data_IF_223256741340
#
_entry.id   IF_223256741340
#
_cell.length_a   1.000
_cell.length_b   1.000
_cell.length_c   1.000
_cell.angle_alpha   90.00
_cell.angle_beta   90.00
_cell.angle_gamma   90.00
#
_symmetry.space_group_name_H-M   'P 1'
#
loop_
_entity.id
_entity.type
_entity.pdbx_description
1 polymer ?
#
# COMPACT_ATOMS: atom_id res chain seq x y z
N UNK A 1 -1.95 -2.61 -16.95
CA UNK A 1 -0.58 -2.40 -15.90
C UNK A 1 0.55 -3.31 -16.34
N UNK A 2 1.65 -3.41 -16.22
CA UNK A 2 2.58 -4.28 -16.59
C UNK A 2 3.58 -4.07 -15.63
N UNK A 3 4.08 -5.32 -15.57
CA UNK A 3 5.23 -5.59 -14.36
C UNK A 3 6.75 -5.93 -15.61
N UNK A 4 7.44 -4.99 -15.07
CA UNK A 4 9.21 -5.72 -15.42
C UNK A 4 9.89 -5.97 -14.42
N UNK A 5 10.67 -6.49 -14.46
CA UNK A 5 11.71 -7.52 -13.68
C UNK A 5 12.84 -7.17 -14.55
N UNK A 6 13.80 -6.58 -13.58
CA UNK A 6 15.03 -6.09 -14.07
C UNK A 6 16.05 -7.29 -13.78
N UNK A 7 17.11 -7.39 -14.15
CA UNK A 7 18.11 -8.38 -14.25
C UNK A 7 18.67 -8.61 -13.33
N UNK A 8 18.17 -7.35 -11.91
CA UNK A 8 18.81 -7.68 -10.56
C UNK A 8 17.38 -8.55 -10.19
N UNK A 9 16.82 -8.74 -10.69
CA UNK A 9 15.18 -9.16 -9.94
C UNK A 9 14.28 -8.26 -8.84
N UNK A 10 14.17 -7.18 -9.53
CA UNK A 10 13.70 -5.84 -8.93
C UNK A 10 12.23 -5.64 -9.76
N UNK A 11 11.17 -5.00 -9.30
CA UNK A 11 10.22 -5.28 -9.38
C UNK A 11 9.63 -4.26 -9.69
N UNK A 12 9.29 -3.80 -10.99
CA UNK A 12 8.32 -2.32 -11.47
C UNK A 12 7.25 -2.08 -12.03
N UNK A 13 6.38 -1.50 -11.43
CA UNK A 13 5.02 -1.59 -11.75
C UNK A 13 4.43 -0.23 -12.79
N UNK A 14 4.45 -0.55 -14.26
CA UNK A 14 3.77 0.30 -15.31
C UNK A 14 2.75 0.27 -15.52
N UNK A 15 1.76 1.56 -15.63
CA UNK A 15 0.31 1.54 -16.55
C UNK A 15 0.91 1.89 -17.96
N UNK A 16 -0.09 0.96 -18.65
CA UNK A 16 -0.09 1.38 -19.92
C UNK A 16 -1.52 2.60 -20.29
N UNK A 17 -0.64 3.48 -20.63
CA UNK A 17 -1.90 4.90 -21.00
C UNK A 17 -2.29 4.19 -22.23
N UNK A 18 -3.59 5.37 -23.08
CA UNK A 18 -4.17 5.24 -23.86
C UNK A 18 -3.45 5.49 -25.40
N UNK A 19 -2.53 6.15 -25.15
CA UNK A 19 -1.44 6.35 -26.13
C UNK A 19 -0.20 5.54 -26.99
N UNK A 20 -0.36 4.54 -25.66
CA UNK A 20 0.55 3.22 -25.56
C UNK A 20 1.75 3.71 -24.72
N UNK A 21 2.32 4.75 -24.20
CA UNK A 21 3.39 5.04 -23.08
C UNK A 21 2.87 4.22 -21.95
N UNK A 22 3.82 4.15 -21.24
CA UNK A 22 4.51 3.62 -19.94
C UNK A 22 4.54 4.51 -18.95
N UNK A 23 3.63 4.79 -17.90
CA UNK A 23 3.91 5.47 -16.62
C UNK A 23 4.31 4.60 -15.45
N UNK A 24 5.05 4.56 -14.68
CA UNK A 24 5.64 4.21 -14.17
C UNK A 24 4.88 4.64 -12.49
N UNK A 25 4.44 3.42 -12.29
CA UNK A 25 3.20 3.65 -10.79
C UNK A 25 4.34 3.57 -9.56
N UNK A 26 4.95 2.60 -9.41
CA UNK A 26 6.19 2.71 -8.40
C UNK A 26 6.91 1.29 -8.63
N UNK A 27 8.02 1.10 -8.08
CA UNK A 27 9.43 0.17 -8.47
C UNK A 27 9.94 -0.12 -6.67
N UNK A 28 10.24 -1.24 -6.48
CA UNK A 28 11.15 -1.90 -5.44
C UNK A 28 11.98 -0.50 -5.49
N UNK A 29 11.81 -0.34 -4.58
CA UNK A 29 13.05 0.86 -3.70
C UNK A 29 14.15 0.72 -4.02
N UNK A 30 15.16 1.26 -4.97
CA UNK A 30 16.74 0.81 -5.25
C UNK A 30 17.61 1.76 -5.44
N UNK A 31 18.42 1.92 -4.53
CA UNK A 31 19.24 3.17 -4.95
C UNK A 31 20.79 2.61 -4.60
N UNK A 32 22.06 3.44 -5.00
CA UNK A 32 23.05 2.57 -4.91
C UNK A 32 24.02 2.30 -3.81
N UNK A 33 23.17 3.04 -2.53
CA UNK A 33 23.63 3.24 -1.25
C UNK A 33 22.37 2.74 -0.38
N UNK A 34 21.21 2.30 -0.53
CA UNK A 34 20.13 1.70 -0.14
C UNK A 34 20.45 -0.06 0.48
N UNK A 35 19.58 0.11 1.51
CA UNK A 35 19.36 -1.44 1.82
C UNK A 35 18.36 -1.87 0.78
N UNK A 36 18.50 -3.62 1.41
CA UNK A 36 17.44 -4.39 0.09
C UNK A 36 15.86 -4.30 0.06
N UNK A 37 15.23 -3.90 -1.12
CA UNK A 37 13.99 -3.56 -1.26
C UNK A 37 13.31 -4.42 -0.38
N UNK A 38 13.24 -5.80 -0.24
CA UNK A 38 12.85 -7.14 0.21
C UNK A 38 14.05 -7.70 1.44
N UNK A 39 13.69 -6.94 2.59
CA UNK A 39 14.54 -7.30 3.92
C UNK A 39 13.69 -8.19 4.99
N UNK A 40 14.69 -9.59 5.14
CA UNK A 40 14.37 -10.46 6.12
C UNK A 40 14.98 -10.65 7.10
N UNK A 41 14.45 -10.30 8.61
CA UNK A 41 15.17 -10.79 9.82
C UNK A 41 14.12 -12.16 10.50
N UNK A 42 15.07 -13.20 10.41
CA UNK A 42 14.77 -14.67 11.31
C UNK A 42 15.64 -14.40 12.29
N UNK A 43 15.28 -15.44 13.50
CA UNK A 43 15.13 -15.49 14.56
C UNK A 43 15.46 -17.26 14.15
N UNK A 44 16.60 -17.56 14.61
CA UNK A 44 16.98 -18.90 14.79
C UNK A 44 16.30 -20.09 15.45
N UNK A 45 15.12 -19.78 16.24
CA UNK A 45 14.16 -20.19 17.24
C UNK A 45 12.56 -20.44 16.18
N UNK A 46 12.81 -20.05 15.28
CA UNK A 46 11.30 -19.29 14.46
C UNK A 46 11.60 -19.45 13.32
N UNK A 47 10.19 -20.40 12.75
CA UNK A 47 10.34 -20.29 10.94
C UNK A 47 9.75 -19.10 10.45
N UNK A 48 8.73 -18.56 11.15
CA UNK A 48 8.29 -16.61 10.80
C UNK A 48 9.49 -15.73 11.13
N UNK A 49 9.11 -14.59 10.14
CA UNK A 49 10.41 -13.53 10.05
C UNK A 49 9.99 -12.50 10.06
N UNK A 50 10.40 -11.02 10.67
CA UNK A 50 10.17 -10.05 10.23
C UNK A 50 10.23 -9.73 9.07
N UNK A 51 9.40 -8.97 7.69
CA UNK A 51 9.57 -8.27 6.64
C UNK A 51 9.53 -6.95 6.99
N UNK A 52 10.30 -6.55 5.87
CA UNK A 52 10.61 -5.00 5.15
C UNK A 52 10.22 -5.15 3.89
N UNK A 53 9.23 -4.72 3.54
CA UNK A 53 9.56 -4.27 1.76
C UNK A 53 9.35 -2.84 1.95
N UNK A 54 10.02 -2.34 0.99
CA UNK A 54 10.30 -0.68 0.36
C UNK A 54 10.11 -0.68 -1.27
N UNK A 55 9.21 0.15 -1.26
CA UNK A 55 8.28 0.65 -2.45
C UNK A 55 9.30 2.30 -2.91
N UNK A 56 9.36 2.73 -4.37
CA UNK A 56 10.00 4.12 -4.30
C UNK A 56 8.82 4.95 -4.45
N UNK A 57 8.82 6.11 -4.03
CA UNK A 57 8.11 6.96 -3.72
C UNK A 57 8.32 9.08 -4.44
N UNK A 58 7.32 9.55 -5.13
CA UNK A 58 8.21 10.81 -5.55
C UNK A 58 7.31 11.81 -4.56
N UNK A 59 8.15 12.46 -4.19
CA UNK A 59 8.27 13.45 -3.30
C UNK A 59 6.36 14.77 -3.30
N UNK A 60 6.07 14.43 -4.32
CA UNK A 60 4.68 15.44 -5.10
C UNK A 60 3.32 14.21 -5.01
N UNK A 61 3.64 12.98 -4.67
CA UNK A 61 2.79 11.54 -4.51
C UNK A 61 1.74 12.12 -2.88
N UNK A 62 0.86 12.08 -3.41
CA UNK A 62 -0.04 11.85 -2.43
C UNK A 62 -0.84 11.07 -2.23
N UNK A 63 -1.01 10.50 -0.57
CA UNK A 63 -1.32 8.98 -0.44
C UNK A 63 -2.78 8.83 0.14
N UNK A 64 -3.96 8.52 0.26
CA UNK A 64 -5.08 8.31 0.61
C UNK A 64 -5.86 7.03 1.10
N UNK A 65 -6.06 7.18 2.44
CA UNK A 65 -7.18 5.55 2.87
C UNK A 65 -5.75 5.19 4.37
N UNK A 66 -5.79 4.03 4.39
CA UNK A 66 -5.13 3.54 5.49
C UNK A 66 -5.33 3.19 6.85
N UNK A 67 -6.66 3.28 6.27
CA UNK A 67 -7.83 2.96 7.48
C UNK A 67 -8.33 4.41 7.98
N UNK A 68 -8.92 3.68 9.45
CA UNK A 68 -9.49 4.90 9.85
C UNK A 68 -8.90 5.68 11.02
N UNK A 69 -8.37 7.10 11.55
CA UNK A 69 -7.72 7.34 12.46
C UNK A 69 -8.24 8.42 13.01
N UNK A 70 -8.71 8.27 14.33
CA UNK A 70 -9.29 9.77 14.75
C UNK A 70 -7.30 10.41 15.11
N UNK A 71 -7.33 10.84 14.52
CA UNK A 71 -5.96 12.10 14.43
C UNK A 71 -6.45 13.16 15.28
N UNK A 72 -6.21 13.41 16.42
CA UNK A 72 -6.14 14.76 17.25
C UNK A 72 -5.26 16.25 16.88
N UNK A 73 -4.99 15.81 15.54
CA UNK A 73 -3.93 16.73 15.48
C UNK A 73 -3.85 17.18 13.73
N UNK A 74 -3.39 16.24 13.04
CA UNK A 74 -3.74 15.77 11.79
C UNK A 74 -5.21 15.48 11.45
N UNK A 75 -5.73 16.75 10.59
CA UNK A 75 -7.21 16.96 9.81
C UNK A 75 -7.17 16.35 8.43
N UNK A 76 -5.31 16.41 7.75
CA UNK A 76 -5.68 16.21 6.25
C UNK A 76 -5.87 14.33 5.95
N UNK A 77 -6.53 14.43 4.65
CA UNK A 77 -6.56 12.99 4.30
C UNK A 77 -5.86 12.55 3.20
N UNK A 78 -4.23 13.75 3.19
CA UNK A 78 -3.47 13.41 2.86
C UNK A 78 -2.34 12.56 3.56
N UNK A 79 -1.77 11.20 3.83
CA UNK A 79 -1.51 10.69 4.24
C UNK A 79 0.50 10.71 4.16
N UNK A 80 0.99 11.36 3.48
CA UNK A 80 2.33 11.49 2.77
C UNK A 80 2.94 11.97 3.86
N UNK A 81 3.84 11.81 4.35
CA UNK A 81 5.30 12.52 5.47
C UNK A 81 4.77 11.31 6.57
N UNK A 82 3.97 10.70 6.75
CA UNK A 82 3.34 10.08 7.95
C UNK A 82 3.36 8.63 8.14
N UNK A 83 3.67 8.53 9.17
CA UNK A 83 4.12 6.70 9.72
C UNK A 83 2.73 6.56 10.69
N UNK A 84 2.30 4.75 10.45
CA UNK A 84 0.83 4.88 10.52
C UNK A 84 1.64 2.93 11.87
N UNK A 85 1.20 2.70 13.07
CA UNK A 85 1.47 1.67 13.55
C UNK A 85 0.11 0.80 13.02
N UNK A 86 -0.13 -0.32 12.82
CA UNK A 86 -0.47 -1.42 12.34
C UNK A 86 -1.21 -2.11 13.65
N UNK A 87 -1.83 -1.55 14.38
CA UNK A 87 -2.38 -1.57 15.81
C UNK A 87 -3.53 -1.36 16.24
N UNK A 88 -4.52 -1.67 16.65
CA UNK A 88 -5.49 -1.17 16.70
C UNK A 88 -6.16 -0.74 18.19
N UNK A 89 -6.91 0.46 18.53
CA UNK A 89 -7.02 0.69 19.62
C UNK A 89 -8.61 1.89 19.53
N UNK A 90 -8.87 1.90 20.34
CA UNK A 90 -10.09 2.84 20.41
C UNK A 90 -9.96 4.22 19.09
N UNK A 91 -10.65 4.25 18.35
CA UNK A 91 -10.67 5.32 17.41
C UNK A 91 -9.46 4.82 16.22
N UNK A 92 -8.85 3.92 16.32
CA UNK A 92 -7.56 3.75 15.71
C UNK A 92 -7.84 2.23 15.17
N UNK A 93 -8.15 2.01 13.60
CA UNK A 93 -8.38 1.07 12.82
C UNK A 93 -7.44 1.20 11.70
N UNK A 94 -6.18 1.19 11.80
CA UNK A 94 -5.01 1.25 10.72
C UNK A 94 -5.75 -0.22 9.29
N UNK A 95 -5.66 0.00 8.28
CA UNK A 95 -5.96 -1.07 7.04
C UNK A 95 -4.86 -0.92 6.46
N UNK A 96 -3.84 -1.78 5.87
CA UNK A 96 -2.86 -1.54 5.12
C UNK A 96 -3.15 -1.38 3.75
N UNK A 97 -3.76 -0.75 3.24
CA UNK A 97 -4.65 -0.35 1.49
C UNK A 97 -4.63 1.26 1.74
N UNK A 98 -3.64 1.73 0.56
CA UNK A 98 -3.98 2.90 -0.37
C UNK A 98 -3.88 2.90 -1.44
N UNK A 99 -4.63 4.27 -1.55
CA UNK A 99 -4.39 4.40 -3.46
C UNK A 99 -3.36 6.17 -2.95
N UNK A 100 -3.05 6.26 -4.70
CA UNK A 100 -1.97 6.95 -4.84
C UNK A 100 -2.56 7.69 -5.84
N UNK A 101 -2.21 8.98 -5.60
CA UNK A 101 -2.56 10.19 -6.67
C UNK A 101 -2.04 9.83 -8.25
N UNK A 102 -1.34 8.88 -8.17
CA UNK A 102 -0.53 8.48 -9.50
C UNK A 102 -1.16 7.83 -9.71
N UNK A 103 -2.49 7.36 -9.47
CA UNK A 103 -3.38 6.56 -9.96
C UNK A 103 -3.36 4.89 -9.88
N UNK A 104 -2.90 4.41 -8.42
CA UNK A 104 -3.16 3.05 -7.88
C UNK A 104 -3.21 2.86 -6.70
N UNK A 105 -3.52 1.62 -6.37
CA UNK A 105 -3.64 0.90 -5.08
C UNK A 105 -3.43 -0.15 -4.88
N UNK A 106 -2.70 0.21 -3.38
CA UNK A 106 -1.66 -1.38 -3.31
C UNK A 106 -2.54 -1.31 -2.03
N UNK A 107 -2.46 -3.10 -1.68
CA UNK A 107 -3.35 -3.54 -0.48
C UNK A 107 -1.94 -4.39 0.03
N UNK A 108 -1.37 -4.46 1.56
CA UNK A 108 -0.42 -5.69 2.29
C UNK A 108 -1.71 -6.84 2.71
N UNK A 109 -1.77 -7.48 1.88
CA UNK A 109 -2.99 -8.83 2.52
C UNK A 109 -1.65 -10.00 3.82
N UNK A 110 -1.33 -8.91 4.47
CA UNK A 110 -0.79 -9.79 6.16
C UNK A 110 -1.77 -9.53 7.02
N UNK A 111 -1.65 -10.16 7.91
CA UNK A 111 -2.65 -10.13 9.10
C UNK A 111 -1.50 -9.99 10.30
N UNK A 112 -0.37 -10.14 10.19
CA UNK A 112 0.62 -9.18 11.25
C UNK A 112 0.50 -7.82 11.63
N UNK A 113 0.80 -7.89 13.21
CA UNK A 113 1.07 -6.24 13.02
C UNK A 113 2.30 -5.50 12.60
N UNK A 114 2.57 -4.49 12.69
CA UNK A 114 3.78 -3.68 11.98
C UNK A 114 3.44 -1.97 11.48
N UNK A 115 3.89 -1.70 10.15
CA UNK A 115 4.55 -0.16 10.50
C UNK A 115 3.93 -0.21 8.57
N UNK A 116 3.43 1.01 8.34
CA UNK A 116 2.87 1.51 7.27
C UNK A 116 3.60 3.08 7.51
N UNK A 117 4.81 2.86 6.72
CA UNK A 117 5.59 4.44 6.21
C UNK A 117 5.22 4.98 4.79
N UNK A 118 4.93 6.23 4.99
CA UNK A 118 4.50 7.03 3.94
C UNK A 118 5.90 8.11 3.49
N UNK A 119 7.25 7.91 3.92
CA UNK A 119 8.49 8.98 3.09
C UNK A 119 7.96 9.43 1.75
N UNK A 120 8.98 10.73 2.24
CA UNK A 120 9.29 11.44 0.55
C UNK A 120 9.81 10.48 -0.47
N UNK A 121 10.48 9.95 -0.49
CA UNK A 121 10.74 8.82 -1.40
C UNK A 121 10.65 7.97 -1.40
N UNK A 122 10.37 6.97 -0.65
CA UNK A 122 9.71 5.56 0.28
C UNK A 122 8.74 5.29 0.66
N UNK A 123 8.00 4.67 0.22
CA UNK A 123 6.88 3.77 1.00
C UNK A 123 7.42 2.41 1.27
N UNK A 124 6.77 2.12 2.58
CA UNK A 124 7.20 1.12 3.54
C UNK A 124 6.64 0.34 4.23
N UNK A 125 6.34 -1.17 4.08
CA UNK A 125 6.06 -1.82 4.86
C UNK A 125 6.61 -3.00 5.69
N UNK A 126 5.83 -2.93 7.07
CA UNK A 126 6.95 -3.66 7.83
C UNK A 126 5.87 -4.49 8.40
N UNK A 127 6.29 -5.76 8.43
CA UNK A 127 5.55 -6.91 9.23
C UNK A 127 6.10 -6.96 10.27
N UNK A 128 5.85 -7.47 11.40
CA UNK A 128 6.36 -7.79 12.90
C UNK A 128 6.66 -8.80 12.96
N UNK A 129 5.53 -10.19 12.06
CA UNK A 129 6.29 -11.33 12.20
C UNK A 129 5.10 -12.24 10.76
N UNK A 130 5.56 -12.97 10.26
CA UNK A 130 5.02 -13.53 9.23
C UNK A 130 5.41 -15.00 8.42
N UNK A 131 5.58 -15.74 7.95
CA UNK A 131 5.89 -16.73 7.10
C UNK A 131 5.61 -16.57 5.23
N UNK A 132 5.04 -14.96 4.86
CA UNK A 132 4.41 -15.11 3.56
C UNK A 132 4.49 -13.65 3.69
N UNK A 133 5.00 -12.59 2.98
CA UNK A 133 4.06 -11.89 2.23
C UNK A 133 3.44 -11.81 1.43
N UNK A 134 2.43 -11.22 1.55
CA UNK A 134 1.54 -11.26 0.35
C UNK A 134 0.99 -9.82 -0.20
N UNK A 135 0.76 -9.01 -1.19
CA UNK A 135 0.61 -7.93 -1.43
C UNK A 135 -0.27 -7.94 -3.21
N UNK A 136 -1.43 -7.08 -3.04
CA UNK A 136 -2.32 -6.42 -4.14
C UNK A 136 -1.67 -5.18 -4.92
N UNK A 137 -0.99 -5.32 -5.87
CA UNK A 137 -1.53 -3.82 -6.57
C UNK A 137 -2.59 -3.57 -7.77
N UNK A 138 -3.18 -2.85 -7.94
CA UNK A 138 -3.99 -2.21 -9.34
C UNK A 138 -3.67 -1.10 -9.75
N UNK A 139 -4.30 -0.61 -10.98
CA UNK A 139 -3.80 0.82 -11.56
C UNK A 139 -5.21 1.17 -12.63
N UNK A 140 -5.27 2.20 -12.11
CA UNK A 140 -6.06 2.89 -13.09
C UNK A 140 -6.07 4.12 -13.42
N UNK A 141 -6.14 4.89 -14.80
CA UNK A 141 -5.77 6.60 -15.28
C UNK A 141 -5.78 7.20 -13.80
N UNK A 142 -5.07 8.11 -13.91
CA UNK A 142 -5.05 9.45 -13.09
C UNK A 142 -6.10 10.10 -12.56
N UNK A 143 -6.18 10.26 -11.01
CA UNK A 143 -8.43 10.65 -10.86
C UNK A 143 -9.26 10.00 -10.90
N UNK A 144 -9.13 8.90 -11.52
CA UNK A 144 -10.44 7.63 -11.52
C UNK A 144 -9.96 6.58 -10.37
N UNK A 145 -10.36 7.42 -9.51
CA UNK A 145 -10.17 6.52 -7.95
C UNK A 145 -11.83 5.74 -7.78
N UNK A 146 -12.59 5.98 -9.05
CA UNK A 146 -13.61 4.94 -8.74
C UNK A 146 -13.07 3.70 -9.38
N UNK A 147 -12.51 3.65 -9.92
CA UNK A 147 -11.93 2.37 -10.98
C UNK A 147 -11.25 1.49 -9.47
N UNK A 148 -10.30 2.07 -9.12
CA UNK A 148 -9.57 1.41 -8.37
C UNK A 148 -10.25 1.02 -7.45
N UNK A 149 -11.38 1.85 -6.46
CA UNK A 149 -11.93 0.84 -5.76
C UNK A 149 -13.50 -0.01 -5.56
N UNK A 150 -13.53 -0.36 -7.37
CA UNK A 150 -14.17 -1.21 -7.89
C UNK A 150 -13.20 -2.43 -7.86
N UNK A 151 -11.94 -2.54 -8.68
CA UNK A 151 -10.91 -3.66 -8.26
C UNK A 151 -10.56 -4.08 -7.32
N UNK A 152 -10.51 -3.06 -5.74
CA UNK A 152 -10.06 -3.85 -5.10
C UNK A 152 -11.30 -4.28 -4.21
N UNK A 153 -12.21 -3.49 -4.32
CA UNK A 153 -13.89 -4.43 -3.71
C UNK A 153 -14.09 -6.04 -5.05
N UNK A 154 -13.78 -6.00 -5.84
CA UNK A 154 -13.77 -7.29 -6.49
C UNK A 154 -13.01 -8.15 -5.96
N UNK A 155 -11.93 -7.76 -5.28
CA UNK A 155 -10.85 -8.85 -4.62
C UNK A 155 -10.78 -9.07 -3.27
N UNK A 156 -11.61 -7.84 -2.66
CA UNK A 156 -11.67 -8.27 -1.38
C UNK A 156 -13.04 -8.28 -0.46
N UNK A 157 -13.97 -8.36 -1.87
CA UNK A 157 -15.59 -8.61 -1.05
C UNK A 157 -16.54 -7.19 -1.90
N UNK A 158 -17.36 -7.36 -2.40
CA UNK A 158 -18.58 -6.32 -2.51
C UNK A 158 -19.18 -5.87 -1.52
N UNK A 159 -19.64 -4.72 -1.00
CA UNK A 159 -20.55 -4.56 0.22
C UNK A 159 -21.70 -4.94 -0.27
N UNK A 160 -22.69 -5.73 0.86
CA UNK A 160 -24.21 -6.59 0.55
C UNK A 160 -24.58 -5.37 -0.30
N UNK A 161 -25.44 -5.35 -1.38
CA UNK A 161 -25.70 -4.29 -2.13
C UNK A 161 -27.61 -3.76 -1.94
N UNK A 162 -27.84 -4.30 -0.41
CA UNK A 162 -28.72 -3.67 -0.05
C UNK A 162 -28.74 -3.03 2.12
N UNK A 163 -28.33 -2.12 2.13
CA UNK A 163 -28.59 -1.51 3.36
C UNK A 163 -30.32 -1.75 3.60
N UNK A 164 -30.55 -2.13 4.72
CA UNK A 164 -32.01 -2.47 5.28
C UNK A 164 -32.32 -1.10 5.40
N UNK A 165 -33.55 -0.90 5.10
CA UNK A 165 -34.47 0.67 4.89
C UNK A 165 -34.45 1.35 6.35
N UNK A 166 -34.52 0.58 7.28
CA UNK A 166 -34.63 0.94 8.73
C UNK A 166 -33.14 1.11 9.54
N UNK A 167 -31.96 1.32 8.88
CA UNK A 167 -30.84 2.44 9.47
C UNK A 167 -31.19 3.44 9.55
N UNK A 168 -31.21 4.47 10.64
CA UNK A 168 -31.11 5.99 10.57
C UNK A 168 -29.37 6.00 10.26
N UNK A 169 -29.80 7.55 9.79
CA UNK A 169 -28.26 8.25 9.63
C UNK A 169 -28.93 9.26 10.43
#
# INVERSE_FOLDING_TARGET
MVVEISKTGLLAFYRVESDGSRSLLTSEFNDTKALVPRYYVQDFRSSSFEATFSFASSPNELFFGAGQQACCKDHTVNKKGQVYDLINFNSNVPIPVYMSSKGYLQFFNVASQGRLEFSDYRTRFVSSETTVVDYYITAAEPGDFDTLQKQYTAATGKVMPILFLWSPF
#
